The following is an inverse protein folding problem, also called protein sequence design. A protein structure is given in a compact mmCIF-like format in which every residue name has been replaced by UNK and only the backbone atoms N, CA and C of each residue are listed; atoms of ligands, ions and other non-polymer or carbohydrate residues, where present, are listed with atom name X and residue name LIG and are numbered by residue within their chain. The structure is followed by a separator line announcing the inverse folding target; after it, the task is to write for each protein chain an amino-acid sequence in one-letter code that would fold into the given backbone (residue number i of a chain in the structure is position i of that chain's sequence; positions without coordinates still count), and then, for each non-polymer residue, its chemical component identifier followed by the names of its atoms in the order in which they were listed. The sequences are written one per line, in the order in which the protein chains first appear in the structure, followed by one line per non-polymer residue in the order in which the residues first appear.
data_IF_417527966797
#
_entry.id   IF_417527966797
#
_cell.length_a   1.000
_cell.length_b   1.000
_cell.length_c   1.000
_cell.angle_alpha   90.00
_cell.angle_beta   90.00
_cell.angle_gamma   90.00
#
_symmetry.space_group_name_H-M   'P 1'
#
loop_
_entity.id
_entity.type
_entity.pdbx_description
1 polymer ?
#
# COMPACT_ATOMS: atom_id res chain seq x y z
N UNK A 1 20.94 26.84 5.91
CA UNK A 1 21.33 26.99 4.22
C UNK A 1 20.03 25.81 3.84
N UNK A 2 19.34 26.77 3.14
CA UNK A 2 18.27 25.93 2.36
C UNK A 2 18.49 25.79 0.67
N UNK A 3 18.96 24.09 0.55
CA UNK A 3 19.03 23.88 -0.61
C UNK A 3 17.88 24.11 -1.38
N UNK A 4 18.28 24.89 -2.47
CA UNK A 4 17.32 24.65 -3.83
C UNK A 4 16.73 23.51 -3.84
N UNK A 5 15.44 23.76 -4.13
CA UNK A 5 14.63 22.45 -4.79
C UNK A 5 14.76 22.84 -6.07
N UNK A 6 15.46 21.56 -6.79
CA UNK A 6 15.41 21.42 -7.82
C UNK A 6 13.97 20.64 -8.21
N UNK A 7 13.49 21.15 -9.52
CA UNK A 7 12.17 20.38 -10.06
C UNK A 7 12.51 19.05 -10.69
N UNK A 8 13.62 18.52 -10.35
CA UNK A 8 13.83 17.17 -10.82
C UNK A 8 13.15 15.78 -10.15
N UNK A 9 12.88 15.28 -10.84
CA UNK A 9 12.11 14.22 -10.47
C UNK A 9 12.99 12.90 -9.93
N UNK A 10 12.44 12.61 -8.55
CA UNK A 10 13.52 11.31 -7.80
C UNK A 10 12.95 10.72 -8.46
N UNK A 11 13.84 9.63 -9.08
CA UNK A 11 13.68 8.48 -9.70
C UNK A 11 13.48 6.93 -8.77
N UNK A 12 14.14 6.95 -7.72
CA UNK A 12 14.25 5.92 -6.69
C UNK A 12 12.84 6.00 -6.16
N UNK A 13 11.85 6.94 -6.39
CA UNK A 13 10.41 6.59 -5.64
C UNK A 13 9.39 6.90 -6.62
N UNK A 14 9.78 6.89 -7.81
CA UNK A 14 9.00 6.79 -8.75
C UNK A 14 7.79 5.53 -9.11
N UNK A 15 7.15 5.48 -9.55
CA UNK A 15 5.96 4.65 -9.65
C UNK A 15 6.84 3.40 -10.98
N UNK A 16 7.58 4.31 -11.45
CA UNK A 16 8.59 2.68 -12.58
C UNK A 16 9.72 2.33 -11.34
N UNK A 17 9.70 2.55 -10.84
CA UNK A 17 11.45 2.51 -9.82
C UNK A 17 10.48 1.40 -8.70
N UNK A 18 9.72 1.30 -8.70
CA UNK A 18 8.79 0.61 -7.72
C UNK A 18 7.48 -0.34 -7.48
N UNK A 19 7.12 -0.66 -8.76
CA UNK A 19 5.98 -1.12 -9.17
C UNK A 19 6.41 -1.92 -10.34
N UNK A 20 5.88 -2.99 -10.83
CA UNK A 20 5.10 -3.87 -12.10
C UNK A 20 3.78 -3.82 -11.92
N UNK A 21 3.63 -2.91 -12.88
CA UNK A 21 2.21 -2.76 -13.44
C UNK A 21 1.58 -3.63 -13.93
N UNK A 22 1.95 -4.46 -14.29
CA UNK A 22 0.92 -5.95 -14.71
C UNK A 22 0.21 -6.73 -13.79
N UNK A 23 0.91 -6.36 -12.74
CA UNK A 23 0.66 -7.29 -11.57
C UNK A 23 -0.59 -6.23 -10.83
N UNK A 24 -1.39 -5.29 -11.27
CA UNK A 24 -2.55 -4.85 -10.61
C UNK A 24 -3.53 -4.30 -11.67
N UNK A 25 -4.97 -3.93 -11.31
CA UNK A 25 -5.85 -3.82 -11.98
C UNK A 25 -6.04 -2.27 -11.67
N UNK A 26 -4.94 -1.38 -11.15
CA UNK A 26 -4.59 -0.30 -10.78
C UNK A 26 -3.73 0.76 -11.67
N UNK A 27 -3.29 0.01 -12.89
CA UNK A 27 -2.10 0.26 -13.51
C UNK A 27 -2.57 1.67 -14.62
N UNK A 28 -4.24 1.25 -15.07
CA UNK A 28 -4.30 3.05 -15.82
C UNK A 28 -4.25 4.55 -14.84
N UNK A 29 -4.30 3.74 -13.57
CA UNK A 29 -4.68 5.01 -12.17
C UNK A 29 -2.74 5.42 -12.19
N UNK A 30 -2.34 4.41 -12.07
CA UNK A 30 -0.97 4.86 -11.59
C UNK A 30 0.08 5.19 -12.71
N UNK A 31 -0.03 4.90 -13.41
CA UNK A 31 0.44 5.54 -14.99
C UNK A 31 -0.01 7.07 -15.62
N UNK A 32 -1.00 7.09 -14.53
CA UNK A 32 -1.50 9.03 -14.74
C UNK A 32 -0.43 9.96 -13.96
N UNK A 33 0.34 8.95 -13.19
CA UNK A 33 1.04 9.91 -11.84
C UNK A 33 2.66 9.44 -12.33
N UNK A 34 3.34 10.18 -11.48
CA UNK A 34 4.43 10.42 -11.16
C UNK A 34 5.16 9.49 -10.27
N UNK A 35 4.40 9.99 -8.72
CA UNK A 35 4.84 9.18 -7.25
C UNK A 35 3.64 8.92 -7.29
N UNK A 36 3.75 7.76 -6.30
CA UNK A 36 2.51 6.78 -5.79
C UNK A 36 1.77 7.40 -5.40
N UNK A 37 2.18 8.32 -3.93
CA UNK A 37 1.34 8.65 -3.31
C UNK A 37 0.24 9.95 -3.96
N UNK A 38 0.67 10.37 -5.09
CA UNK A 38 -0.30 11.18 -6.08
C UNK A 38 -1.76 10.48 -6.58
N UNK A 39 -1.72 9.06 -6.68
CA UNK A 39 -3.15 8.49 -6.70
C UNK A 39 -3.82 8.03 -5.81
N UNK A 40 -3.92 8.77 -4.15
CA UNK A 40 -4.09 8.22 -3.15
C UNK A 40 -5.13 9.11 -3.23
N UNK A 41 -5.15 10.50 -3.68
CA UNK A 41 -6.98 11.17 -3.46
C UNK A 41 -7.80 10.54 -4.68
N UNK A 42 -7.15 10.01 -5.54
CA UNK A 42 -8.21 9.38 -6.93
C UNK A 42 -8.33 7.90 -6.54
N UNK A 43 -8.57 7.57 -5.59
CA UNK A 43 -8.25 5.84 -5.39
C UNK A 43 -9.63 5.46 -5.27
N UNK A 44 -10.70 6.61 -4.45
CA UNK A 44 -12.14 6.00 -4.54
C UNK A 44 -12.58 6.29 -5.84
N UNK A 45 -12.75 7.43 -6.82
CA UNK A 45 -13.32 7.16 -7.74
C UNK A 45 -13.12 6.31 -8.59
N UNK A 46 -11.56 5.79 -8.78
CA UNK A 46 -10.81 5.07 -9.87
C UNK A 46 -11.46 3.31 -9.16
N UNK A 47 -12.26 3.41 -8.17
CA UNK A 47 -12.30 1.85 -7.96
C UNK A 47 -13.78 1.89 -8.16
N UNK A 48 -14.83 2.68 -7.90
CA UNK A 48 -16.38 3.06 -8.90
C UNK A 48 -16.17 2.85 -10.23
N UNK A 49 -15.29 3.61 -10.92
CA UNK A 49 -15.20 3.61 -12.28
C UNK A 49 -14.81 2.00 -12.53
N UNK A 50 -13.71 1.53 -12.24
CA UNK A 50 -13.22 -0.18 -12.65
C UNK A 50 -14.58 -0.71 -12.55
N UNK A 51 -14.93 -0.64 -10.74
CA UNK A 51 -15.85 -2.11 -10.96
C UNK A 51 -17.36 -1.68 -11.30
N UNK A 52 -17.30 -1.10 -12.04
CA UNK A 52 -18.57 -0.88 -13.02
C UNK A 52 -18.07 -1.16 -14.33
N UNK A 53 -16.86 -1.39 -14.95
CA UNK A 53 -16.65 -1.93 -16.01
C UNK A 53 -16.68 -3.51 -15.63
N UNK A 54 -16.34 -4.03 -14.23
CA UNK A 54 -15.90 -5.49 -14.42
C UNK A 54 -17.26 -6.31 -14.99
N UNK A 55 -16.28 -7.64 -15.51
CA UNK A 55 -17.69 -8.84 -15.89
C UNK A 55 -18.59 -8.99 -14.59
N UNK A 56 -19.35 -9.66 -14.70
CA UNK A 56 -20.73 -9.47 -14.29
C UNK A 56 -20.80 -11.07 -13.92
N UNK A 57 -19.79 -11.39 -15.27
CA UNK A 57 -19.85 -13.34 -14.90
C UNK A 57 -18.71 -13.83 -13.59
N UNK A 58 -17.64 -12.98 -13.58
CA UNK A 58 -16.94 -13.00 -12.72
C UNK A 58 -16.60 -12.19 -11.56
N UNK A 59 -17.29 -11.33 -11.70
CA UNK A 59 -17.53 -10.42 -10.47
C UNK A 59 -18.99 -10.20 -9.60
N UNK A 60 -19.29 -10.58 -8.37
CA UNK A 60 -20.60 -10.56 -7.61
C UNK A 60 -20.35 -8.86 -7.19
N UNK A 61 -21.57 -8.31 -7.25
CA UNK A 61 -21.52 -7.31 -6.65
C UNK A 61 -22.31 -7.61 -5.75
N UNK A 62 -22.06 -6.87 -3.77
CA UNK A 62 -22.32 -7.24 -2.97
C UNK A 62 -22.58 -6.12 -1.70
N UNK A 63 -23.24 -5.17 -2.95
CA UNK A 63 -23.45 -4.06 -1.82
C UNK A 63 -23.71 -2.60 -2.68
N UNK A 64 -23.20 -1.40 -1.88
CA UNK A 64 -23.27 -0.27 -2.97
C UNK A 64 -21.62 -0.15 -3.20
N UNK A 65 -21.07 -0.03 -4.77
CA UNK A 65 -20.16 0.05 -5.40
C UNK A 65 -19.24 -1.42 -4.66
N UNK A 66 -19.43 -2.37 -4.18
CA UNK A 66 -18.60 -3.57 -3.41
C UNK A 66 -18.89 -4.81 -4.85
N UNK A 67 -17.52 -5.01 -5.34
CA UNK A 67 -17.87 -6.05 -6.09
C UNK A 67 -16.48 -6.83 -5.71
N UNK A 68 -16.94 -8.32 -5.56
CA UNK A 68 -15.90 -9.48 -5.40
C UNK A 68 -15.53 -10.59 -6.25
N UNK A 69 -14.92 -10.90 -7.05
CA UNK A 69 -14.28 -12.03 -7.46
C UNK A 69 -15.57 -13.16 -6.88
N UNK A 70 -15.76 -14.26 -7.74
CA UNK A 70 -16.68 -14.94 -7.66
C UNK A 70 -15.67 -16.40 -6.97
N UNK A 71 -14.22 -16.30 -7.10
CA UNK A 71 -13.30 -17.54 -6.17
C UNK A 71 -12.84 -17.28 -5.51
N UNK A 72 -13.04 -15.70 -4.54
CA UNK A 72 -12.87 -14.79 -3.40
C UNK A 72 -13.49 -15.77 -2.31
N UNK A 73 -12.47 -15.64 -1.32
CA UNK A 73 -12.98 -16.45 0.15
C UNK A 73 -13.36 -14.81 0.86
N UNK A 74 -14.31 -15.16 0.95
CA UNK A 74 -15.08 -13.72 2.24
C UNK A 74 -15.51 -14.82 3.57
N UNK A 75 -15.15 -14.62 4.52
CA UNK A 75 -15.35 -15.23 6.15
C UNK A 75 -16.34 -14.10 6.68
N UNK A 76 -17.40 -14.70 7.24
CA UNK A 76 -19.02 -14.49 7.55
C UNK A 76 -18.38 -12.78 8.71
N UNK A 77 -17.30 -13.36 9.24
CA UNK A 77 -17.02 -12.52 10.41
C UNK A 77 -16.22 -10.73 9.86
N UNK A 78 -16.04 -11.26 8.65
CA UNK A 78 -15.27 -9.67 7.70
C UNK A 78 -16.29 -8.62 7.54
N UNK A 79 -15.61 -7.61 7.65
CA UNK A 79 -17.06 -6.47 7.49
C UNK A 79 -16.00 -5.50 6.34
N UNK A 80 -17.05 -5.32 5.11
CA UNK A 80 -16.43 -4.82 3.92
C UNK A 80 -17.25 -2.91 3.59
N UNK A 81 -17.00 -2.19 4.10
CA UNK A 81 -17.42 -1.15 2.91
C UNK A 81 -16.90 -0.94 1.41
N UNK A 82 -18.14 -0.45 0.83
CA UNK A 82 -17.69 0.24 -0.09
C UNK A 82 -16.93 1.64 -0.30
N UNK A 83 -16.21 2.32 -1.34
CA UNK A 83 -16.15 1.65 -2.85
C UNK A 83 -15.01 0.25 -2.40
N UNK A 84 -14.97 -0.81 -2.60
CA UNK A 84 -14.15 -2.17 -2.62
C UNK A 84 -13.94 -2.70 -3.95
N UNK A 85 -12.81 -3.50 -4.18
CA UNK A 85 -13.22 -4.59 -5.02
C UNK A 85 -12.03 -5.59 -4.40
N UNK A 86 -12.67 -6.64 -4.71
CA UNK A 86 -11.94 -7.86 -4.12
C UNK A 86 -11.46 -8.91 -5.44
N UNK A 87 -9.75 -8.46 -5.27
CA UNK A 87 -9.60 -9.61 -6.78
C UNK A 87 -9.92 -11.41 -6.64
N UNK A 88 -9.08 -11.58 -7.72
CA UNK A 88 -9.60 -13.48 -7.53
C UNK A 88 -8.96 -13.97 -6.78
N UNK A 89 -8.83 -15.45 -5.88
CA UNK A 89 -8.94 -16.47 -5.64
C UNK A 89 -8.17 -15.57 -4.21
N UNK A 90 -8.79 -14.01 -3.63
CA UNK A 90 -8.30 -13.56 -2.18
C UNK A 90 -8.53 -13.87 -1.32
N UNK A 91 -8.47 -14.01 -0.17
CA UNK A 91 -8.64 -14.59 0.94
C UNK A 91 -9.23 -13.24 1.80
N UNK A 92 -10.34 -12.74 2.90
CA UNK A 92 -10.64 -11.77 3.25
C UNK A 92 -11.07 -12.88 4.59
N UNK A 93 -10.02 -12.80 5.18
CA UNK A 93 -10.30 -13.84 6.76
C UNK A 93 -11.39 -13.10 8.22
N UNK A 94 -11.27 -13.59 9.28
CA UNK A 94 -12.27 -13.38 9.99
C UNK A 94 -12.02 -11.73 10.42
N UNK A 95 -12.72 -11.21 10.86
CA UNK A 95 -12.88 -10.35 12.15
C UNK A 95 -11.86 -8.81 10.92
N UNK A 96 -11.45 -9.40 9.45
CA UNK A 96 -11.03 -8.14 8.85
C UNK A 96 -12.30 -6.93 8.95
N UNK A 97 -11.26 -5.90 8.70
CA UNK A 97 -12.47 -4.51 8.48
C UNK A 97 -11.65 -3.70 7.14
N UNK A 98 -12.43 -4.10 6.13
CA UNK A 98 -12.62 -3.26 5.15
C UNK A 98 -12.93 -2.06 4.90
N UNK A 99 -12.73 -0.59 5.28
CA UNK A 99 -13.65 0.53 5.75
C UNK A 99 -13.46 1.49 4.26
N UNK A 100 -12.90 0.68 3.25
CA UNK A 100 -13.76 1.50 1.73
C UNK A 100 -12.59 1.89 1.34
N UNK A 101 -12.75 2.27 -0.01
CA UNK A 101 -11.26 2.60 -1.13
C UNK A 101 -10.43 1.89 -0.85
N UNK A 102 -10.76 0.72 -0.82
CA UNK A 102 -9.92 -0.57 -1.11
C UNK A 102 -10.00 -0.95 -2.48
N UNK A 103 -8.80 -1.54 -3.47
CA UNK A 103 -8.74 -2.08 -4.44
C UNK A 103 -7.48 -3.10 -3.80
N UNK A 104 -8.12 -4.73 -3.82
CA UNK A 104 -7.30 -5.52 -3.20
C UNK A 104 -6.93 -6.73 -4.45
N UNK A 105 -5.97 -6.83 -5.05
CA UNK A 105 -5.18 -7.73 -6.29
C UNK A 105 -5.87 -9.00 -5.91
N UNK A 106 -5.30 -9.86 -6.73
CA UNK A 106 -5.71 -11.46 -6.85
C UNK A 106 -4.40 -12.31 -6.23
N UNK A 107 -5.11 -13.19 -5.69
CA UNK A 107 -4.31 -14.20 -4.70
C UNK A 107 -3.40 -13.59 -3.83
N UNK A 108 -4.62 -12.44 -3.17
CA UNK A 108 -4.18 -11.84 -1.91
C UNK A 108 -5.15 -12.79 -0.34
N UNK A 109 -4.45 -11.68 0.52
CA UNK A 109 -4.83 -12.55 2.18
C UNK A 109 -4.79 -11.11 2.96
N UNK A 110 -6.00 -10.43 3.01
CA UNK A 110 -6.37 -10.01 4.11
C UNK A 110 -6.83 -10.62 5.34
N UNK A 111 -6.02 -10.77 6.23
CA UNK A 111 -6.49 -11.76 7.16
C UNK A 111 -7.15 -11.41 8.34
N UNK A 112 -6.66 -11.88 9.54
CA UNK A 112 -7.86 -11.59 10.69
C UNK A 112 -7.28 -10.58 10.97
N UNK A 113 -8.49 -9.84 11.76
CA UNK A 113 -8.47 -8.35 12.38
C UNK A 113 -7.34 -7.46 11.91
N UNK A 114 -7.51 -7.04 10.35
CA UNK A 114 -6.64 -6.83 9.63
C UNK A 114 -7.65 -5.54 9.15
N UNK A 115 -7.02 -4.12 8.98
CA UNK A 115 -7.98 -3.01 8.80
C UNK A 115 -7.59 -2.43 7.63
N UNK A 116 -7.98 -2.18 6.92
CA UNK A 116 -7.47 -1.55 5.36
C UNK A 116 -8.55 -0.22 4.79
N UNK A 117 -7.80 0.95 4.88
CA UNK A 117 -8.78 2.05 4.19
C UNK A 117 -7.85 3.12 3.34
N UNK A 118 -8.11 2.79 1.84
CA UNK A 118 -7.65 4.15 1.01
C UNK A 118 -6.45 3.49 0.86
N UNK A 119 -6.50 2.44 -0.01
CA UNK A 119 -5.25 1.45 -0.83
C UNK A 119 -5.61 0.62 -1.71
N UNK A 120 -4.32 0.73 -2.23
CA UNK A 120 -4.21 -0.36 -3.85
C UNK A 120 -3.41 -1.30 -3.06
N UNK A 121 -3.22 -2.71 -3.06
CA UNK A 121 -3.25 -3.67 -2.87
C UNK A 121 -2.90 -4.44 -4.31
N UNK A 122 -1.90 -4.71 -4.67
CA UNK A 122 -1.29 -5.32 -6.07
C UNK A 122 -1.60 -7.05 -5.81
N UNK A 123 -1.18 -7.79 -6.78
CA UNK A 123 -1.80 -9.03 -6.54
C UNK A 123 -0.31 -9.73 -5.57
N UNK A 124 -1.51 -11.17 -5.54
CA UNK A 124 -0.20 -11.75 -4.10
C UNK A 124 0.51 -11.09 -3.09
N UNK A 125 -0.30 -10.20 -2.39
CA UNK A 125 -0.08 -9.71 -1.06
C UNK A 125 -0.25 -10.25 0.02
N UNK A 126 0.05 -10.03 1.07
CA UNK A 126 -0.28 -10.64 1.93
C UNK A 126 -0.61 -9.51 3.32
N UNK A 127 -1.53 -9.60 3.89
CA UNK A 127 -1.53 -8.65 4.98
C UNK A 127 -2.25 -9.37 6.40
N UNK A 128 -1.88 -10.48 7.01
CA UNK A 128 -1.99 -11.92 6.96
C UNK A 128 -2.96 -11.34 8.64
N UNK A 129 -2.47 -10.47 9.88
CA UNK A 129 -2.51 -10.60 11.03
C UNK A 129 -2.56 -9.67 11.34
N UNK A 130 -3.91 -8.78 12.08
CA UNK A 130 -3.92 -7.98 13.22
C UNK A 130 -2.94 -6.46 12.24
N UNK A 131 -2.71 -6.45 10.84
CA UNK A 131 -2.41 -5.18 10.36
C UNK A 131 -3.38 -3.94 10.40
N UNK A 132 -2.61 -2.54 10.22
CA UNK A 132 -3.13 -1.64 10.37
C UNK A 132 -2.29 -1.01 8.33
N UNK A 133 -3.48 -0.87 7.15
CA UNK A 133 -3.20 -0.42 6.16
C UNK A 133 -3.80 0.59 5.90
N UNK A 134 -3.87 1.90 5.78
CA UNK A 134 -4.17 3.28 5.63
C UNK A 134 -3.39 4.29 4.61
N UNK A 135 -3.97 4.99 3.58
CA UNK A 135 -3.76 5.77 2.56
C UNK A 135 -2.47 5.65 2.32
N UNK A 136 -2.25 3.87 1.84
CA UNK A 136 -1.09 3.24 1.39
C UNK A 136 -1.24 2.45 0.40
N UNK A 137 -0.11 2.01 -0.63
CA UNK A 137 -0.12 1.44 -1.92
C UNK A 137 1.00 0.18 -1.43
N UNK A 138 0.91 -1.06 -1.56
CA UNK A 138 1.91 -2.48 -1.50
C UNK A 138 1.44 -2.79 -2.46
N UNK A 139 2.96 -3.08 -2.89
CA UNK A 139 3.48 -3.48 -4.63
C UNK A 139 3.57 -5.02 -4.48
N UNK A 140 3.88 -5.34 -5.69
CA UNK A 140 3.43 -7.52 -6.33
C UNK A 140 4.08 -8.30 -5.05
N UNK A 141 3.78 -8.92 -4.29
CA UNK A 141 3.75 -9.86 -3.35
C UNK A 141 4.90 -9.38 -2.36
N UNK A 142 4.49 -8.35 -1.86
CA UNK A 142 4.85 -7.34 -0.58
C UNK A 142 4.07 -8.64 0.64
N UNK A 143 4.52 -8.12 1.57
CA UNK A 143 4.26 -8.55 2.82
C UNK A 143 4.03 -8.05 4.01
N UNK A 144 3.43 -7.85 4.86
CA UNK A 144 3.18 -7.26 6.65
C UNK A 144 3.18 -8.11 7.47
N UNK A 145 4.30 -8.57 8.02
CA UNK A 145 4.48 -9.35 9.17
C UNK A 145 3.12 -8.96 10.28
N UNK A 146 2.53 -9.67 11.29
CA UNK A 146 1.72 -9.73 12.17
C UNK A 146 2.08 -8.38 13.22
N UNK A 147 1.12 -7.45 13.13
CA UNK A 147 1.30 -6.37 13.98
C UNK A 147 1.88 -5.57 13.48
N UNK A 148 2.30 -5.52 12.40
CA UNK A 148 2.91 -4.36 11.71
C UNK A 148 2.13 -3.01 11.42
N UNK A 149 2.16 -2.21 11.51
CA UNK A 149 1.36 -0.98 10.96
C UNK A 149 1.75 0.23 9.58
N UNK A 150 0.35 0.98 9.32
CA UNK A 150 0.75 1.91 8.27
C UNK A 150 0.37 3.05 8.90
N UNK A 151 1.57 4.11 10.30
CA UNK A 151 1.06 5.44 10.46
C UNK A 151 0.67 6.56 9.69
N UNK A 152 -0.95 6.66 9.41
CA UNK A 152 -1.01 7.68 7.90
C UNK A 152 -1.27 9.18 8.73
N UNK A 153 -0.95 9.68 9.63
CA UNK A 153 -0.98 10.59 10.07
C UNK A 153 0.24 11.04 11.15
N UNK A 154 0.33 11.87 10.97
CA UNK A 154 1.82 13.16 11.45
C UNK A 154 0.95 13.61 13.02
N UNK A 155 1.42 13.15 14.05
CA UNK A 155 1.08 13.66 15.32
C UNK A 155 1.09 15.52 15.98
N UNK A 156 1.66 16.25 14.73
CA UNK A 156 1.49 17.33 14.41
C UNK A 156 0.90 17.70 13.74
N UNK A 157 -0.05 17.32 13.27
CA UNK A 157 -0.85 17.53 11.81
C UNK A 157 -0.40 18.09 10.63
N UNK A 158 1.23 18.32 10.30
CA UNK A 158 1.56 19.10 9.62
C UNK A 158 1.74 17.76 8.24
N UNK A 159 1.84 18.54 7.26
CA UNK A 159 1.89 18.09 5.53
C UNK A 159 3.05 17.12 6.04
N UNK A 160 2.64 15.55 5.22
CA UNK A 160 3.69 14.54 4.82
C UNK A 160 5.07 14.82 3.86
N UNK A 161 6.27 14.95 3.86
CA UNK A 161 7.00 14.76 3.27
C UNK A 161 7.80 13.21 2.85
N UNK A 162 8.41 12.70 1.69
CA UNK A 162 9.42 11.84 1.54
C UNK A 162 10.34 11.99 1.27
N UNK A 163 11.56 11.48 2.65
CA UNK A 163 12.65 11.94 2.91
C UNK A 163 13.25 10.76 2.25
N UNK A 164 14.78 11.55 1.76
CA UNK A 164 15.79 9.93 1.37
C UNK A 164 16.91 10.94 1.94
N UNK A 165 18.13 10.41 1.76
CA UNK A 165 20.10 10.87 2.80
C UNK A 165 19.83 11.88 1.51
N UNK A 166 19.37 12.38 0.21
CA UNK A 166 19.50 13.51 -0.88
C UNK A 166 18.19 14.36 -1.15
N UNK A 167 17.50 14.07 -0.49
CA UNK A 167 16.03 14.46 -0.84
C UNK A 167 15.07 14.88 0.00
N UNK A 168 14.10 15.52 -0.27
CA UNK A 168 13.11 15.81 1.08
C UNK A 168 11.99 16.58 0.10
N UNK A 169 10.92 15.85 -0.30
CA UNK A 169 9.39 16.12 -1.45
C UNK A 169 8.52 16.27 -0.67
N UNK A 170 7.43 17.31 -0.80
CA UNK A 170 6.73 17.86 -0.34
C UNK A 170 5.16 17.04 -1.07
N UNK A 171 4.49 16.53 -0.25
CA UNK A 171 3.82 15.91 -1.01
C UNK A 171 2.24 16.50 -0.68
N UNK A 172 1.88 17.45 0.02
CA UNK A 172 0.84 18.18 0.20
C UNK A 172 -0.25 17.32 0.54
N UNK A 173 0.16 16.10 1.33
CA UNK A 173 -0.71 15.88 2.42
C UNK A 173 -0.56 15.71 3.83
N UNK A 174 -1.81 15.43 3.99
CA UNK A 174 -1.98 14.88 5.72
C UNK A 174 -2.24 13.94 5.79
N UNK A 175 -2.88 13.20 4.83
CA UNK A 175 -2.86 11.32 5.18
C UNK A 175 -2.06 10.52 4.63
N UNK A 176 -1.02 9.75 4.94
CA UNK A 176 -0.46 9.39 3.62
C UNK A 176 -0.02 8.31 4.50
N UNK A 177 0.11 6.88 4.47
CA UNK A 177 0.70 5.60 5.03
C UNK A 177 2.36 5.63 5.11
N UNK A 178 2.37 4.60 3.82
CA UNK A 178 3.69 3.71 3.19
C UNK A 178 3.19 3.50 1.64
N UNK A 179 4.34 3.34 1.02
CA UNK A 179 4.25 3.16 -0.32
C UNK A 179 5.57 1.90 0.08
N UNK A 180 4.99 0.86 -0.59
CA UNK A 180 6.00 -0.36 -0.40
C UNK A 180 6.35 -1.11 -2.09
N UNK A 181 7.50 -1.00 -2.22
CA UNK A 181 7.77 -1.81 -3.88
C UNK A 181 7.70 -3.66 -3.93
N UNK A 182 7.92 -3.59 -4.92
CA UNK A 182 7.06 -4.94 -5.14
C UNK A 182 8.28 -5.74 -4.27
N UNK A 183 7.75 -7.13 -3.98
CA UNK A 183 8.22 -8.16 -2.80
C UNK A 183 9.23 -7.57 -1.76
N UNK A 184 8.56 -6.42 -1.12
CA UNK A 184 9.06 -5.97 0.19
C UNK A 184 8.58 -6.61 1.39
N UNK A 185 9.18 -7.41 2.51
CA UNK A 185 9.11 -7.67 3.96
C UNK A 185 9.60 -7.06 4.81
N UNK A 186 7.73 -6.73 5.72
CA UNK A 186 8.07 -5.95 6.47
C UNK A 186 7.80 -6.88 8.24
N UNK A 187 9.12 -7.09 8.77
CA UNK A 187 8.73 -7.98 9.85
C UNK A 187 7.63 -7.05 11.14
N UNK A 188 7.54 -8.28 12.03
CA UNK A 188 6.33 -8.41 12.90
C UNK A 188 6.37 -6.80 14.13
N UNK A 189 5.33 -6.41 14.04
CA UNK A 189 5.04 -5.53 15.21
C UNK A 189 5.56 -4.04 14.55
N UNK A 190 6.38 -3.98 13.47
CA UNK A 190 7.10 -3.02 12.80
C UNK A 190 6.39 -1.54 12.35
N UNK A 191 6.74 -0.16 12.76
CA UNK A 191 5.62 0.78 12.21
C UNK A 191 6.47 1.81 11.30
N UNK A 192 5.88 1.72 10.18
CA UNK A 192 5.86 2.23 9.47
C UNK A 192 5.58 4.10 9.57
N UNK A 193 6.01 5.25 9.31
CA UNK A 193 5.80 6.10 9.67
C UNK A 193 5.48 7.09 8.73
N UNK A 194 4.56 7.77 8.97
CA UNK A 194 3.90 8.99 7.73
C UNK A 194 5.32 9.29 6.57
N UNK A 195 4.62 8.99 4.99
CA UNK A 195 5.48 9.42 4.20
C UNK A 195 6.89 8.07 4.10
N UNK A 196 6.97 7.02 4.57
CA UNK A 196 7.71 5.71 4.03
C UNK A 196 7.54 5.22 2.73
N UNK A 197 8.36 5.07 2.02
CA UNK A 197 8.84 4.40 0.82
C UNK A 197 9.39 3.54 1.21
N UNK A 198 9.29 1.98 0.74
CA UNK A 198 10.51 1.51 0.83
C UNK A 198 10.18 0.87 -0.27
N UNK A 199 11.52 0.55 -1.12
CA UNK A 199 12.08 0.06 -2.47
C UNK A 199 12.08 -1.39 -2.45
N UNK A 200 11.63 -1.99 -4.05
CA UNK A 200 11.64 -3.37 -4.23
C UNK A 200 12.64 -4.32 -3.64
N UNK A 201 11.95 -5.26 -3.22
CA UNK A 201 13.27 -6.43 -3.25
C UNK A 201 13.94 -6.09 -1.41
N UNK A 202 13.02 -5.24 -0.30
CA UNK A 202 13.84 -4.86 0.67
C UNK A 202 13.05 -5.91 1.68
N UNK A 203 13.60 -5.83 2.92
CA UNK A 203 13.64 -6.50 4.21
C UNK A 203 13.65 -5.44 5.38
N UNK A 204 12.48 -5.48 5.85
CA UNK A 204 12.70 -4.76 7.31
C UNK A 204 12.37 -5.81 8.31
N UNK A 205 13.52 -5.47 9.40
CA UNK A 205 13.60 -6.35 10.79
C UNK A 205 12.82 -6.04 11.80
N UNK A 206 11.90 -6.73 12.36
CA UNK A 206 10.75 -6.91 13.28
C UNK A 206 11.18 -5.64 14.66
N UNK A 207 9.93 -5.43 14.77
CA UNK A 207 9.97 -4.01 15.87
C UNK A 207 10.81 -2.88 15.35
N UNK A 208 10.93 -2.45 14.46
CA UNK A 208 11.71 -1.68 13.53
C UNK A 208 10.53 -0.51 13.47
N UNK A 209 10.76 0.53 13.72
CA UNK A 209 10.49 2.64 13.44
C UNK A 209 10.88 2.69 12.30
N UNK A 210 9.72 2.79 10.76
CA UNK A 210 10.99 3.11 9.68
C UNK A 210 10.49 4.39 9.31
N UNK A 211 11.14 5.17 8.98
CA UNK A 211 10.70 6.72 8.39
C UNK A 211 12.03 7.25 7.07
N UNK A 212 10.59 7.82 6.26
CA UNK A 212 11.39 7.89 4.87
C UNK A 212 11.60 7.13 3.97
N UNK A 213 12.50 7.19 3.27
CA UNK A 213 12.92 6.63 1.93
C UNK A 213 13.98 5.12 2.83
N UNK A 214 13.91 3.66 2.36
CA UNK A 214 15.31 2.77 2.01
C UNK A 214 14.79 2.13 0.95
N UNK A 215 16.31 2.08 0.65
CA UNK A 215 16.71 1.61 -1.26
C UNK A 215 16.42 0.51 -1.28
N UNK A 216 15.96 0.31 -2.69
CA UNK A 216 16.06 -1.31 -3.04
C UNK A 216 16.89 -2.39 -2.57
N UNK A 217 16.26 -3.37 -2.82
CA UNK A 217 17.60 -4.71 -2.31
C UNK A 217 18.37 -4.34 -0.88
N UNK A 218 17.65 -4.08 -0.11
CA UNK A 218 18.45 -3.37 1.05
C UNK A 218 17.22 -4.45 2.30
N UNK A 219 18.15 -4.16 3.25
CA UNK A 219 17.90 -4.81 4.77
C UNK A 219 17.79 -3.99 5.79
N UNK A 220 16.59 -3.29 6.14
CA UNK A 220 16.82 -2.23 7.09
C UNK A 220 16.54 -2.68 8.34
N UNK A 221 17.77 -3.03 9.35
CA UNK A 221 18.02 -3.18 10.66
C UNK A 221 17.53 -2.44 11.92
N UNK A 222 17.82 -1.40 11.48
CA UNK A 222 17.48 0.39 12.24
C UNK A 222 17.47 1.23 11.37
N UNK A 223 17.42 2.54 12.24
CA UNK A 223 17.91 3.95 10.66
C UNK A 223 18.87 4.31 10.89
N UNK A 224 19.82 3.46 11.54
CA UNK A 224 21.41 3.75 11.22
C UNK A 224 22.24 2.33 10.96
N UNK A 225 21.45 1.74 10.41
CA UNK A 225 21.96 0.17 9.56
C UNK A 225 20.82 -0.67 8.38
N UNK A 226 21.08 0.31 7.67
CA UNK A 226 20.64 -0.06 6.25
C UNK A 226 21.37 -0.81 5.38
N UNK A 227 21.63 -1.89 4.95
CA UNK A 227 22.73 -2.97 3.95
C UNK A 227 22.24 -3.26 3.08
N UNK A 228 23.08 -3.43 1.68
CA UNK A 228 22.30 -3.91 0.31
C UNK A 228 22.52 -5.41 0.24
N UNK A 229 21.38 -6.04 -0.16
CA UNK A 229 21.58 -7.55 -0.38
C UNK A 229 22.38 -7.78 -1.25
N UNK A 230 23.25 -9.14 -1.25
CA UNK A 230 24.50 -9.69 -1.60
C UNK A 230 23.63 -10.90 -2.55
#
# INVERSE_FOLDING_TARGET
RYKKMNNETVKQVTIKELYDLTETAAKPLLESVTYPWEALPKIKDFIIELGNSLDPEEYEKRGENIWIHKSATVFDSAYIAGPCIIGKDTEVRQCAFIRGSALVGDNCVVGNSTELKNVIIFNNVQVPHYNYVGDSILGFHSHMGAGSITSNVKSDKTLVHVKGADFDIATGMKKFGAMLGDYVEVGCNSVLNPGTVIGSHSNIYPLSRVRGYVPSNSIYKDQNDIVTKH
#
